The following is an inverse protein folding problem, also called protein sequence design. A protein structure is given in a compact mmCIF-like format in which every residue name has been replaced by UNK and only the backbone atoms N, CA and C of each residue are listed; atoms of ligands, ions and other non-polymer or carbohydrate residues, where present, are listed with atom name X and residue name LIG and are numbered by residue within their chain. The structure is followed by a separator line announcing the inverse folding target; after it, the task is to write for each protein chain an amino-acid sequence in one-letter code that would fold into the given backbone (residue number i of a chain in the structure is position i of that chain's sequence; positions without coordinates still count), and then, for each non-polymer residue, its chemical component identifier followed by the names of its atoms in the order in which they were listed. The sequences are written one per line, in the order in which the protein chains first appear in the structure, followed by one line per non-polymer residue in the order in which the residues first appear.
data_IF_877874669756
#
_entry.id   IF_877874669756
#
_cell.length_a   1.000
_cell.length_b   1.000
_cell.length_c   1.000
_cell.angle_alpha   90.00
_cell.angle_beta   90.00
_cell.angle_gamma   90.00
#
_symmetry.space_group_name_H-M   'P 1'
#
loop_
_entity.id
_entity.type
_entity.pdbx_description
1 polymer ?
#
# COMPACT_ATOMS: atom_id res chain seq x y z
N UNK A 1 -18.02 15.45 9.99
CA UNK A 1 -19.13 16.39 9.44
C UNK A 1 -19.33 15.17 8.23
N UNK A 2 -18.41 14.90 7.26
CA UNK A 2 -18.74 14.21 5.41
C UNK A 2 -19.13 12.90 6.23
N UNK A 3 -19.40 12.07 7.35
CA UNK A 3 -20.16 10.80 7.79
C UNK A 3 -21.68 11.10 7.64
N UNK A 4 -22.05 11.99 8.17
CA UNK A 4 -23.55 13.01 8.08
C UNK A 4 -24.04 12.92 6.72
N UNK A 5 -23.50 13.74 6.07
CA UNK A 5 -23.64 14.24 4.46
C UNK A 5 -23.84 12.95 3.94
N UNK A 6 -23.06 11.62 3.72
CA UNK A 6 -23.38 10.68 3.37
C UNK A 6 -24.63 10.25 3.81
N UNK A 7 -25.00 9.87 5.02
CA UNK A 7 -25.71 9.39 5.71
C UNK A 7 -27.23 10.21 5.33
N UNK A 8 -27.37 11.89 4.82
CA UNK A 8 -28.54 12.30 4.73
C UNK A 8 -28.90 11.65 2.98
N UNK A 9 -27.84 11.64 2.04
CA UNK A 9 -27.51 11.64 0.75
C UNK A 9 -28.11 9.96 0.49
N UNK A 10 -27.30 8.94 1.46
CA UNK A 10 -27.97 7.86 1.72
C UNK A 10 -29.39 7.24 1.81
N UNK A 11 -30.01 8.22 2.92
CA UNK A 11 -31.28 7.95 3.47
C UNK A 11 -32.33 8.87 2.07
N UNK A 12 -31.87 9.61 1.36
CA UNK A 12 -32.85 10.57 0.62
C UNK A 12 -32.83 9.53 -1.06
N UNK A 13 -31.63 8.65 -1.26
CA UNK A 13 -31.45 8.07 -2.59
C UNK A 13 -31.37 6.48 -2.20
N UNK A 14 -31.87 6.17 -0.85
CA UNK A 14 -31.69 4.94 -0.84
C UNK A 14 -31.78 3.58 -1.99
N UNK A 15 -32.64 3.85 -2.40
CA UNK A 15 -33.42 2.95 -3.12
C UNK A 15 -33.03 3.04 -4.72
N UNK A 16 -32.53 4.28 -5.15
CA UNK A 16 -31.63 4.38 -6.33
C UNK A 16 -30.19 3.51 -6.41
N UNK A 17 -30.07 3.98 -4.87
CA UNK A 17 -28.55 3.50 -4.71
C UNK A 17 -28.61 2.04 -4.69
N UNK A 18 -29.01 1.58 -4.18
CA UNK A 18 -29.42 -0.41 -4.35
C UNK A 18 -29.22 -0.34 -5.42
N UNK A 19 -30.40 0.21 -6.26
CA UNK A 19 -30.76 -0.54 -7.58
C UNK A 19 -29.46 -0.31 -8.55
N UNK A 20 -28.78 0.51 -8.25
CA UNK A 20 -27.39 0.68 -9.32
C UNK A 20 -26.72 0.07 -8.45
N UNK A 21 -25.74 -0.29 -7.17
CA UNK A 21 -25.17 -1.22 -6.70
C UNK A 21 -25.64 -2.47 -7.49
N UNK A 22 -27.04 -2.97 -7.98
CA UNK A 22 -27.07 -4.21 -7.77
C UNK A 22 -27.06 -4.52 -8.99
N UNK A 23 -27.42 -3.54 -9.88
CA UNK A 23 -26.88 -3.58 -11.36
C UNK A 23 -25.63 -3.44 -12.20
N UNK A 24 -24.79 -3.04 -10.87
CA UNK A 24 -22.99 -2.90 -11.00
C UNK A 24 -23.08 -4.58 -10.78
N UNK A 25 -23.17 -4.52 -10.00
CA UNK A 25 -23.08 -6.29 -9.53
C UNK A 25 -23.51 -7.37 -10.34
N UNK A 26 -24.34 -6.73 -11.31
CA UNK A 26 -24.92 -8.19 -12.13
C UNK A 26 -24.17 -7.90 -13.39
N UNK A 27 -23.95 -6.79 -14.19
CA UNK A 27 -22.95 -6.35 -15.02
C UNK A 27 -21.67 -7.05 -14.97
N UNK A 28 -21.18 -6.59 -13.63
CA UNK A 28 -19.55 -7.57 -12.98
C UNK A 28 -19.94 -9.25 -13.24
N UNK A 29 -20.79 -10.24 -12.69
CA UNK A 29 -21.28 -11.28 -12.74
C UNK A 29 -21.56 -11.64 -14.32
N UNK A 30 -21.64 -10.67 -15.30
CA UNK A 30 -21.76 -10.52 -16.48
C UNK A 30 -20.67 -10.39 -17.40
N UNK A 31 -19.46 -10.04 -16.95
CA UNK A 31 -17.94 -9.82 -17.53
C UNK A 31 -18.57 -8.31 -18.25
N UNK A 32 -19.41 -7.87 -18.08
CA UNK A 32 -19.48 -6.36 -18.47
C UNK A 32 -19.23 -5.48 -18.04
N UNK A 33 -17.61 -5.19 -17.90
CA UNK A 33 -16.99 -4.10 -17.50
C UNK A 33 -17.10 -2.94 -17.87
N UNK A 34 -17.18 -2.37 -18.62
CA UNK A 34 -17.93 -1.08 -19.49
C UNK A 34 -19.02 -0.60 -18.51
N UNK A 35 -20.24 -1.37 -18.89
CA UNK A 35 -21.82 -0.80 -17.95
C UNK A 35 -21.29 -1.13 -16.64
N UNK A 36 -20.82 -1.72 -15.84
CA UNK A 36 -20.36 -1.76 -14.54
C UNK A 36 -19.41 -0.44 -14.02
N UNK A 37 -18.64 0.43 -14.47
CA UNK A 37 -17.65 1.37 -14.81
C UNK A 37 -18.94 2.25 -14.58
N UNK A 38 -19.69 2.12 -15.87
CA UNK A 38 -20.56 3.54 -15.99
C UNK A 38 -21.43 3.53 -14.67
N UNK A 39 -21.64 2.84 -14.31
CA UNK A 39 -22.87 3.10 -12.82
C UNK A 39 -22.25 2.94 -11.61
N UNK A 40 -21.09 2.66 -11.74
CA UNK A 40 -19.86 3.45 -10.49
C UNK A 40 -20.06 4.99 -10.65
N UNK A 41 -19.55 4.98 -11.88
CA UNK A 41 -19.18 6.83 -12.11
C UNK A 41 -20.28 7.45 -12.00
N UNK A 42 -21.76 6.78 -11.85
CA UNK A 42 -23.18 7.49 -11.91
C UNK A 42 -23.40 7.16 -10.60
N UNK A 43 -22.74 6.70 -9.35
CA UNK A 43 -23.02 6.98 -8.09
C UNK A 43 -22.22 7.70 -7.87
N UNK A 44 -20.66 7.79 -8.09
CA UNK A 44 -20.12 9.13 -7.64
C UNK A 44 -20.77 10.26 -7.97
N UNK A 45 -20.82 10.43 -9.49
CA UNK A 45 -21.07 11.77 -9.90
C UNK A 45 -22.18 12.17 -9.22
N UNK A 46 -23.70 11.88 -9.92
CA UNK A 46 -24.86 12.19 -9.43
C UNK A 46 -25.12 11.98 -7.78
N UNK A 47 -24.60 11.24 -7.18
CA UNK A 47 -24.84 11.04 -5.57
C UNK A 47 -23.89 11.05 -4.55
N UNK A 48 -23.13 11.47 -5.30
CA UNK A 48 -21.89 12.18 -4.19
C UNK A 48 -21.09 9.95 -3.30
N UNK A 49 -21.79 9.31 -3.86
CA UNK A 49 -21.47 7.85 -2.89
C UNK A 49 -20.08 6.70 -4.04
N UNK A 50 -19.25 7.20 -2.33
CA UNK A 50 -18.10 6.30 -2.98
C UNK A 50 -18.07 5.39 -2.72
N UNK A 51 -18.61 4.61 -1.88
CA UNK A 51 -18.70 3.37 -1.10
C UNK A 51 -18.75 1.81 -2.05
N UNK A 52 -18.90 2.00 -2.98
CA UNK A 52 -19.23 0.71 -4.07
C UNK A 52 -17.88 0.65 -4.40
N UNK A 53 -17.49 1.53 -5.24
CA UNK A 53 -15.90 1.93 -5.47
C UNK A 53 -14.60 1.31 -4.46
N UNK A 54 -14.88 2.35 -3.19
CA UNK A 54 -13.81 1.91 -2.22
C UNK A 54 -14.39 0.41 -1.70
N UNK A 55 -15.63 0.01 -1.57
CA UNK A 55 -15.45 -1.36 -1.43
C UNK A 55 -15.02 -2.59 -2.36
N UNK A 56 -14.96 -2.21 -3.62
CA UNK A 56 -14.26 -3.16 -4.61
C UNK A 56 -12.83 -3.07 -4.68
N UNK A 57 -11.93 -1.85 -4.57
CA UNK A 57 -11.09 -1.01 -4.76
C UNK A 57 -9.83 -1.87 -2.81
N UNK A 58 -10.79 -1.69 -1.95
CA UNK A 58 -10.25 -2.00 -0.34
C UNK A 58 -10.55 -3.48 0.18
N UNK A 59 -11.63 -3.85 -0.77
CA UNK A 59 -12.02 -5.47 -0.02
C UNK A 59 -12.09 -6.33 -1.21
N UNK A 60 -10.79 -7.03 -1.23
CA UNK A 60 -10.64 -8.35 -2.34
C UNK A 60 -11.56 -9.20 -2.71
N UNK A 61 -11.93 -9.54 -1.21
CA UNK A 61 -13.45 -10.35 -1.31
C UNK A 61 -14.77 -9.89 -2.32
N UNK A 62 -14.78 -8.70 -1.97
CA UNK A 62 -15.97 -8.05 -3.21
C UNK A 62 -15.73 -8.13 -4.68
N UNK A 63 -14.60 -7.77 -4.81
CA UNK A 63 -13.96 -7.83 -6.13
C UNK A 63 -14.73 -8.79 -7.07
N UNK A 64 -14.88 -9.21 -8.21
CA UNK A 64 -14.90 -10.19 -9.05
C UNK A 64 -14.84 -11.33 -8.65
N UNK A 65 -15.14 -12.55 -8.61
CA UNK A 65 -14.40 -14.01 -8.80
C UNK A 65 -13.29 -14.30 -9.64
N UNK A 66 -13.72 -13.95 -11.20
CA UNK A 66 -12.90 -14.03 -11.95
C UNK A 66 -12.08 -12.68 -12.47
N UNK A 67 -10.82 -13.71 -12.17
CA UNK A 67 -9.99 -12.91 -11.85
C UNK A 67 -8.94 -11.44 -13.15
N UNK A 68 -9.60 -12.22 -14.45
CA UNK A 68 -9.77 -11.49 -15.76
C UNK A 68 -10.54 -10.42 -15.30
N UNK A 69 -11.93 -10.66 -15.02
CA UNK A 69 -13.00 -9.12 -14.70
C UNK A 69 -12.69 -8.36 -13.59
N UNK A 70 -11.88 -9.14 -12.78
CA UNK A 70 -11.34 -8.13 -11.61
C UNK A 70 -9.85 -7.01 -12.06
N UNK A 71 -9.42 -7.75 -13.00
CA UNK A 71 -7.95 -6.95 -13.41
C UNK A 71 -8.88 -6.04 -14.24
N UNK A 72 -9.26 -6.64 -15.41
CA UNK A 72 -10.23 -5.55 -16.38
C UNK A 72 -10.99 -4.22 -15.61
N UNK A 73 -11.51 -4.33 -14.63
CA UNK A 73 -11.97 -3.76 -13.49
C UNK A 73 -11.41 -2.41 -13.24
N UNK A 74 -9.93 -3.05 -12.42
CA UNK A 74 -9.27 -2.59 -11.81
C UNK A 74 -8.82 -1.52 -12.69
N UNK A 75 -8.36 -2.15 -14.37
CA UNK A 75 -7.75 -0.97 -15.26
C UNK A 75 -8.45 -0.12 -15.37
N UNK A 76 -9.78 -0.31 -15.88
CA UNK A 76 -10.85 0.74 -16.35
C UNK A 76 -10.78 1.72 -14.66
N UNK A 77 -10.83 1.68 -13.77
CA UNK A 77 -11.44 2.31 -12.53
C UNK A 77 -10.22 3.10 -12.68
N UNK A 78 -8.17 2.68 -12.85
CA UNK A 78 -7.47 3.36 -12.91
C UNK A 78 -7.57 4.60 -13.98
N UNK A 79 -7.73 4.21 -14.98
CA UNK A 79 -8.25 4.97 -16.28
C UNK A 79 -9.13 6.32 -16.31
N UNK A 80 -10.44 6.07 -15.23
CA UNK A 80 -11.23 6.90 -15.70
C UNK A 80 -11.28 8.18 -15.04
N UNK A 81 -11.29 9.30 -15.61
CA UNK A 81 -11.17 10.44 -15.68
C UNK A 81 -12.41 10.71 -14.87
N UNK A 82 -13.36 10.03 -14.34
CA UNK A 82 -14.73 10.55 -13.50
C UNK A 82 -14.34 10.37 -11.62
N UNK A 83 -13.17 9.27 -11.74
CA UNK A 83 -13.04 8.72 -10.40
C UNK A 83 -11.88 10.23 -9.79
N UNK A 84 -12.66 10.30 -8.03
CA UNK A 84 -11.35 11.20 -7.84
C UNK A 84 -9.74 10.65 -7.59
N UNK A 85 -8.59 11.33 -7.81
CA UNK A 85 -7.21 10.88 -8.05
C UNK A 85 -6.98 9.87 -6.98
N UNK A 86 -7.42 9.92 -6.03
CA UNK A 86 -7.00 9.00 -4.82
C UNK A 86 -7.17 7.69 -4.93
N UNK A 87 -8.82 7.17 -5.81
CA UNK A 87 -9.34 6.30 -6.15
C UNK A 87 -8.61 5.79 -7.34
N UNK A 88 -8.52 6.13 -8.23
CA UNK A 88 -7.80 6.03 -9.68
C UNK A 88 -6.39 5.44 -9.19
N UNK A 89 -5.67 6.30 -8.15
CA UNK A 89 -4.16 5.73 -7.47
C UNK A 89 -4.50 4.22 -6.89
N UNK A 90 -5.50 4.15 -5.81
CA UNK A 90 -5.67 2.95 -5.61
C UNK A 90 -6.21 1.87 -6.24
N UNK A 91 -6.70 1.73 -7.40
CA UNK A 91 -7.24 0.82 -8.70
C UNK A 91 -5.89 0.19 -9.66
N UNK A 92 -4.92 1.59 -9.53
CA UNK A 92 -3.67 1.27 -10.43
C UNK A 92 -2.81 0.50 -9.16
N UNK A 93 -3.03 1.00 -7.52
CA UNK A 93 -2.14 -0.22 -7.16
C UNK A 93 -2.64 -1.81 -7.07
N UNK A 94 -3.85 -1.66 -7.01
CA UNK A 94 -5.12 -2.50 -7.29
C UNK A 94 -4.48 -3.95 -8.22
N UNK A 95 -4.51 -2.92 -9.60
CA UNK A 95 -4.29 -3.81 -10.71
C UNK A 95 -2.88 -4.14 -10.90
N UNK A 96 -2.21 -3.52 -10.07
CA UNK A 96 -0.42 -4.00 -10.09
C UNK A 96 -0.53 -5.35 -9.14
N UNK A 97 -1.23 -5.59 -7.98
CA UNK A 97 -1.07 -6.60 -6.84
C UNK A 97 -2.13 -8.12 -8.03
N UNK A 98 -3.36 -7.22 -8.47
CA UNK A 98 -4.37 -8.57 -9.34
C UNK A 98 -3.15 -9.05 -10.62
N UNK A 99 -2.26 -8.24 -11.27
CA UNK A 99 -1.35 -8.66 -12.28
C UNK A 99 -0.41 -9.55 -11.67
N UNK A 100 0.31 -9.39 -10.81
CA UNK A 100 1.10 -10.32 -9.82
C UNK A 100 0.84 -11.63 -9.47
N UNK A 101 -1.13 -11.51 -9.14
CA UNK A 101 -1.58 -12.92 -8.53
C UNK A 101 -1.43 -13.68 -9.83
N UNK A 102 -1.57 -13.20 -10.86
CA UNK A 102 -1.95 -13.75 -12.24
C UNK A 102 -0.86 -13.79 -13.15
N UNK A 103 0.36 -13.46 -13.04
CA UNK A 103 1.40 -13.60 -13.56
C UNK A 103 1.27 -12.77 -15.03
N UNK A 104 0.82 -11.94 -15.29
CA UNK A 104 0.24 -10.82 -16.12
C UNK A 104 1.76 -10.13 -16.51
N UNK A 105 2.43 -10.24 -17.02
CA UNK A 105 3.82 -9.37 -17.38
C UNK A 105 3.39 -8.50 -18.03
N UNK A 106 2.46 -8.53 -19.38
CA UNK A 106 1.58 -7.19 -19.90
C UNK A 106 1.39 -6.65 -19.50
N UNK A 107 0.67 -6.78 -18.61
CA UNK A 107 0.32 -5.87 -17.58
C UNK A 107 1.15 -5.02 -17.01
N UNK A 108 2.03 -6.10 -16.09
CA UNK A 108 2.72 -5.26 -15.34
C UNK A 108 3.78 -4.00 -16.28
N UNK A 109 4.20 -4.66 -17.65
CA UNK A 109 5.21 -4.07 -18.00
C UNK A 109 4.52 -2.79 -18.48
N UNK A 110 3.21 -2.50 -18.62
CA UNK A 110 2.29 -1.00 -18.89
C UNK A 110 1.86 -0.18 -17.80
N UNK A 111 1.92 -0.96 -16.39
CA UNK A 111 1.84 -0.32 -15.85
C UNK A 111 3.03 0.40 -14.57
N UNK A 112 4.27 -0.17 -15.21
CA UNK A 112 5.20 -0.04 -14.07
C UNK A 112 5.92 1.24 -14.55
N UNK A 113 5.88 2.03 -15.21
CA UNK A 113 6.51 3.25 -15.95
C UNK A 113 5.76 4.32 -14.51
N UNK A 114 4.10 4.23 -14.64
CA UNK A 114 3.42 4.22 -13.67
C UNK A 114 3.54 4.31 -12.30
N UNK A 115 3.45 3.41 -12.03
CA UNK A 115 4.16 2.62 -10.49
C UNK A 115 5.62 3.53 -10.21
N UNK A 116 6.33 3.45 -10.83
CA UNK A 116 7.80 4.02 -10.42
C UNK A 116 7.86 5.05 -10.71
N UNK A 117 6.85 6.71 -11.40
CA UNK A 117 6.72 7.66 -11.05
C UNK A 117 5.92 7.87 -9.51
N UNK A 118 5.13 7.21 -9.49
CA UNK A 118 4.22 7.19 -8.24
C UNK A 118 5.01 6.71 -6.92
N UNK A 119 5.75 6.07 -6.97
CA UNK A 119 7.24 5.66 -6.44
C UNK A 119 7.76 6.93 -5.67
N UNK A 120 8.04 7.60 -6.97
CA UNK A 120 9.06 8.80 -6.38
C UNK A 120 10.43 8.44 -5.36
N UNK A 121 10.96 7.42 -5.93
CA UNK A 121 12.80 7.31 -5.71
C UNK A 121 13.36 8.25 -5.79
N UNK A 122 13.25 9.49 -6.16
CA UNK A 122 14.59 10.56 -6.30
C UNK A 122 14.29 11.62 -5.21
N UNK A 123 13.60 11.12 -3.73
CA UNK A 123 13.85 11.66 -2.71
C UNK A 123 13.42 13.26 -2.36
N UNK A 124 12.28 13.31 -2.81
CA UNK A 124 11.94 14.58 -3.36
C UNK A 124 10.68 14.78 -2.26
N UNK A 125 10.31 14.54 -1.46
CA UNK A 125 9.31 14.51 -0.74
C UNK A 125 9.36 15.63 0.22
N UNK A 126 8.60 16.74 -0.03
CA UNK A 126 8.47 17.41 0.65
C UNK A 126 6.92 17.70 1.35
N UNK A 127 6.44 17.40 2.39
CA UNK A 127 5.72 17.65 3.28
C UNK A 127 4.79 19.07 2.67
N UNK A 128 3.79 18.53 1.89
CA UNK A 128 2.65 19.84 1.97
C UNK A 128 2.11 20.02 2.73
N UNK A 129 1.71 21.14 4.08
CA UNK A 129 0.96 21.50 4.95
C UNK A 129 -0.28 20.33 4.31
N UNK A 130 -0.93 19.77 5.41
CA UNK A 130 -2.22 18.80 4.94
C UNK A 130 -2.82 20.04 5.02
N UNK A 131 -3.46 19.75 3.96
CA UNK A 131 -5.30 20.57 4.06
C UNK A 131 -6.25 20.10 5.22
N UNK A 132 -6.37 20.83 6.01
CA UNK A 132 -6.87 20.17 7.26
C UNK A 132 -8.41 19.49 6.20
N UNK A 133 -8.57 17.91 7.03
CA UNK A 133 -9.71 17.07 6.38
C UNK A 133 -9.47 16.25 5.22
N UNK A 134 -8.21 16.13 4.52
CA UNK A 134 -8.22 14.68 4.21
C UNK A 134 -7.77 13.74 4.92
N UNK A 135 -8.78 12.47 3.80
CA UNK A 135 -8.98 11.49 4.59
C UNK A 135 -7.26 10.34 4.55
N UNK A 136 -7.34 9.58 5.21
CA UNK A 136 -6.19 8.23 5.27
C UNK A 136 -5.23 8.35 3.66
N UNK A 137 -6.84 8.18 2.66
CA UNK A 137 -5.91 7.33 1.34
C UNK A 137 -6.06 8.67 0.49
N UNK A 138 -6.23 9.57 0.77
CA UNK A 138 -6.13 11.17 -0.12
C UNK A 138 -4.54 11.74 0.23
N UNK A 139 -4.22 11.26 1.56
CA UNK A 139 -2.68 12.16 1.79
C UNK A 139 -1.65 11.24 0.61
N UNK A 140 -0.46 12.39 0.26
CA UNK A 140 0.44 11.82 -0.49
C UNK A 140 1.31 11.23 -0.21
N UNK A 141 1.42 11.40 1.61
CA UNK A 141 2.84 10.59 2.03
C UNK A 141 2.42 9.11 2.22
N UNK A 142 1.05 8.79 2.84
CA UNK A 142 0.12 7.48 2.52
C UNK A 142 -0.03 6.66 0.96
N UNK A 143 -0.16 7.22 -0.05
CA UNK A 143 -0.01 7.32 -1.62
C UNK A 143 1.63 6.53 -1.84
N UNK A 144 2.99 7.40 -1.38
CA UNK A 144 4.25 7.21 -1.64
C UNK A 144 4.59 6.33 -1.16
N UNK A 145 3.95 6.14 -0.10
CA UNK A 145 4.67 4.67 0.75
C UNK A 145 3.95 3.62 0.68
N UNK A 146 2.38 3.50 0.09
CA UNK A 146 2.13 2.60 -0.79
C UNK A 146 2.69 2.53 -1.78
N UNK A 147 2.56 2.76 -2.64
CA UNK A 147 2.90 3.05 -4.19
C UNK A 147 4.92 2.08 -4.45
N UNK A 148 5.67 2.89 -3.15
CA UNK A 148 6.48 1.86 -2.86
C UNK A 148 6.45 0.72 -2.63
N UNK A 149 5.94 0.24 -1.61
CA UNK A 149 5.52 -1.35 -0.72
C UNK A 149 4.99 -2.23 -2.21
N UNK A 150 4.15 -1.67 -2.81
CA UNK A 150 3.55 -2.37 -4.51
C UNK A 150 4.81 -2.53 -5.12
N UNK A 151 6.14 -1.22 -5.75
CA UNK A 151 6.91 -1.56 -6.79
C UNK A 151 8.01 -2.70 -5.92
N UNK A 152 8.12 -2.65 -4.44
CA UNK A 152 8.76 -3.62 -4.06
C UNK A 152 8.65 -5.26 -4.25
N UNK A 153 7.11 -5.56 -4.45
CA UNK A 153 6.85 -6.63 -4.57
C UNK A 153 7.11 -6.68 -6.32
N UNK A 154 6.69 -5.90 -6.90
CA UNK A 154 7.20 -6.15 -8.63
C UNK A 154 8.21 -6.37 -8.59
N UNK A 155 9.36 -5.86 -7.95
CA UNK A 155 10.88 -5.84 -8.06
C UNK A 155 10.77 -6.86 -7.16
N UNK A 156 10.59 -7.64 -6.28
CA UNK A 156 10.84 -9.12 -5.52
C UNK A 156 10.70 -9.96 -6.62
N UNK A 157 9.39 -10.15 -7.33
CA UNK A 157 9.04 -10.54 -8.29
C UNK A 157 9.95 -11.18 -9.33
N UNK A 158 10.65 -10.40 -9.89
CA UNK A 158 12.33 -10.15 -10.50
C UNK A 158 13.66 -10.32 -10.13
N UNK A 159 13.51 -10.32 -8.64
CA UNK A 159 15.11 -10.44 -8.14
C UNK A 159 15.74 -9.23 -8.65
N UNK A 160 15.03 -8.04 -9.02
CA UNK A 160 15.37 -6.78 -9.38
C UNK A 160 16.44 -5.98 -7.94
N UNK A 161 17.71 -6.37 -7.88
CA UNK A 161 18.12 -6.13 -6.27
C UNK A 161 18.32 -4.17 -6.75
N UNK A 162 18.33 -3.61 -8.07
CA UNK A 162 19.03 -2.25 -8.06
C UNK A 162 17.53 -1.76 -7.45
N UNK A 163 16.33 -1.77 -7.69
CA UNK A 163 14.95 -1.10 -7.71
C UNK A 163 14.76 -1.65 -5.65
N UNK A 164 14.97 -3.06 -5.41
CA UNK A 164 14.95 -3.06 -4.11
C UNK A 164 15.57 -2.17 -3.11
N UNK A 165 16.84 -1.82 -3.48
CA UNK A 165 17.94 -0.84 -3.00
C UNK A 165 17.45 0.12 -2.98
N UNK A 166 17.20 0.75 -3.60
CA UNK A 166 16.91 2.54 -4.31
C UNK A 166 15.34 2.79 -3.70
N UNK A 167 14.38 1.61 -3.78
CA UNK A 167 13.05 1.85 -2.63
C UNK A 167 13.68 1.81 -1.48
N UNK A 168 14.47 0.75 -0.77
CA UNK A 168 14.69 0.98 0.56
C UNK A 168 15.68 2.25 1.21
N UNK A 169 16.65 2.36 0.68
CA UNK A 169 17.08 4.17 0.88
C UNK A 169 15.99 4.96 0.50
N UNK A 170 15.17 5.36 -0.59
CA UNK A 170 14.53 6.39 -0.38
C UNK A 170 13.29 6.76 0.57
N UNK A 171 12.69 4.92 1.28
CA UNK A 171 12.26 4.96 2.32
C UNK A 171 12.86 5.16 3.87
N UNK A 172 13.95 4.58 4.26
CA UNK A 172 15.11 5.46 5.39
C UNK A 172 15.32 6.69 5.14
N UNK A 173 15.49 7.77 4.17
CA UNK A 173 14.95 9.18 3.97
C UNK A 173 13.99 9.82 4.02
N UNK A 174 12.98 9.10 3.91
CA UNK A 174 11.36 9.35 3.86
C UNK A 174 11.24 8.94 5.74
N UNK A 175 12.17 8.25 6.34
CA UNK A 175 12.15 7.95 7.47
C UNK A 175 12.62 8.70 8.62
N UNK A 176 14.12 9.07 8.09
CA UNK A 176 14.85 9.81 8.95
C UNK A 176 14.57 11.40 8.83
N UNK A 177 13.71 12.26 7.94
CA UNK A 177 13.00 13.39 7.38
C UNK A 177 12.22 13.25 7.69
N UNK A 178 11.61 12.49 8.99
CA UNK A 178 10.27 12.40 9.69
C UNK A 178 9.47 13.60 10.46
N UNK A 179 8.88 14.60 10.17
CA UNK A 179 8.28 15.33 11.03
C UNK A 179 6.52 14.75 11.71
N UNK A 180 6.97 13.88 12.60
CA UNK A 180 5.36 13.64 12.46
C UNK A 180 4.32 14.45 12.78
N UNK A 181 4.66 15.66 12.96
CA UNK A 181 3.38 16.80 13.69
C UNK A 181 3.19 17.55 12.34
N UNK A 182 3.36 17.07 11.40
CA UNK A 182 2.99 17.64 10.05
C UNK A 182 2.08 16.55 9.72
N UNK A 183 2.06 15.33 9.86
CA UNK A 183 1.25 13.92 8.92
C UNK A 183 0.00 13.73 10.39
N UNK A 184 -1.12 13.34 9.21
CA UNK A 184 -2.27 12.77 10.57
C UNK A 184 -1.92 11.76 11.04
N UNK A 185 -2.22 11.69 12.26
CA UNK A 185 -1.92 10.70 13.19
C UNK A 185 -2.12 9.17 12.32
N UNK A 186 -3.47 9.33 11.68
CA UNK A 186 -4.24 7.59 11.24
C UNK A 186 -3.25 7.57 9.81
N UNK A 187 -3.09 8.50 9.25
CA UNK A 187 -2.07 8.35 8.04
C UNK A 187 -0.79 7.99 8.15
N UNK A 188 -0.10 8.60 8.99
CA UNK A 188 1.61 7.67 9.59
C UNK A 188 1.09 6.37 10.51
N UNK A 189 -0.15 6.40 11.18
CA UNK A 189 0.27 5.08 11.67
C UNK A 189 -0.35 3.75 10.85
N UNK A 190 -1.29 4.15 9.82
CA UNK A 190 -1.37 3.08 9.02
C UNK A 190 -0.71 3.07 7.85
N UNK A 191 0.57 3.70 8.21
CA UNK A 191 1.55 3.20 6.45
C UNK A 191 2.52 2.98 7.41
N UNK A 192 3.19 2.58 8.46
CA UNK A 192 3.97 1.92 8.86
C UNK A 192 4.76 0.85 8.78
N UNK A 193 3.38 -0.56 8.44
CA UNK A 193 3.66 -1.27 8.19
C UNK A 193 4.12 -1.59 6.55
N UNK A 194 3.95 -0.80 6.15
CA UNK A 194 4.66 -0.41 4.04
C UNK A 194 5.69 0.40 4.21
N UNK A 195 5.83 1.06 5.00
CA UNK A 195 7.34 2.18 5.38
C UNK A 195 8.33 0.44 6.12
N UNK A 196 7.84 -0.18 6.78
CA UNK A 196 8.76 -1.05 7.03
C UNK A 196 9.06 -2.64 6.04
N UNK A 197 8.24 -2.19 5.03
CA UNK A 197 8.43 -3.36 3.99
C UNK A 197 9.61 -2.71 2.83
N UNK A 198 9.68 -0.82 2.86
CA UNK A 198 10.50 -1.15 1.78
C UNK A 198 11.69 -0.73 2.51
N UNK A 199 11.91 -0.60 4.42
CA UNK A 199 13.00 -0.44 5.16
C UNK A 199 14.11 -1.58 5.08
N UNK A 200 13.28 -2.82 4.82
CA UNK A 200 13.85 -4.47 5.47
C UNK A 200 15.23 -4.82 4.52
N UNK A 201 15.13 -4.37 3.32
CA UNK A 201 16.63 -4.55 2.31
C UNK A 201 17.83 -3.81 2.84
N UNK A 202 18.10 -2.86 3.33
CA UNK A 202 19.20 -2.16 4.24
C UNK A 202 19.29 -2.94 5.73
N UNK A 203 18.30 -3.12 6.22
CA UNK A 203 18.89 -4.08 7.63
C UNK A 203 19.47 -5.73 7.27
N UNK A 204 19.74 -5.79 6.15
CA UNK A 204 20.56 -7.08 6.06
C UNK A 204 21.75 -6.43 6.38
N UNK A 205 22.61 -5.74 5.88
CA UNK A 205 24.14 -5.27 6.02
C UNK A 205 23.74 -4.48 7.84
N UNK A 206 24.54 -5.41 8.62
CA UNK A 206 24.88 -4.81 10.10
C UNK A 206 24.99 -3.33 10.01
N UNK A 207 25.76 -2.26 9.56
CA UNK A 207 26.20 -1.03 9.67
C UNK A 207 25.00 -0.31 9.26
N UNK A 208 24.37 -0.90 8.25
CA UNK A 208 23.29 0.23 7.76
C UNK A 208 21.94 -0.10 8.51
N UNK A 209 22.38 -1.74 8.84
CA UNK A 209 21.11 -1.70 10.35
C UNK A 209 21.14 -0.75 11.19
N UNK A 210 22.40 -0.91 12.28
CA UNK A 210 22.41 0.72 12.86
C UNK A 210 21.80 1.55 12.93
N UNK A 211 22.35 1.98 11.20
CA UNK A 211 21.75 3.61 11.07
C UNK A 211 20.31 3.52 10.74
N UNK A 212 19.62 2.15 10.00
CA UNK A 212 18.19 2.53 10.11
C UNK A 212 17.58 2.26 12.06
N UNK A 213 18.20 1.53 12.22
CA UNK A 213 17.49 1.43 13.80
C UNK A 213 17.05 2.70 14.60
N UNK A 214 17.59 3.60 14.76
CA UNK A 214 17.72 4.56 15.35
C UNK A 214 16.41 5.57 14.89
N UNK A 215 16.05 5.83 13.70
CA UNK A 215 14.99 6.11 13.27
C UNK A 215 13.84 5.80 13.63
N UNK A 216 13.97 4.35 13.44
CA UNK A 216 13.24 3.16 13.62
C UNK A 216 12.29 3.42 15.06
N UNK A 217 13.36 3.53 16.03
CA UNK A 217 12.97 3.69 17.49
C UNK A 217 12.55 4.85 17.73
N UNK A 218 12.70 6.00 17.03
CA UNK A 218 12.53 7.40 17.27
C UNK A 218 10.69 7.22 16.71
N UNK A 219 10.28 6.47 15.32
CA UNK A 219 9.12 6.42 15.13
C UNK A 219 8.43 5.44 16.29
N UNK A 220 8.80 4.39 16.48
CA UNK A 220 8.39 3.87 17.70
C UNK A 220 7.77 4.17 19.15
N UNK A 221 8.61 5.46 19.53
CA UNK A 221 8.23 6.14 20.28
C UNK A 221 7.50 6.96 20.30
N UNK A 222 7.33 7.59 19.19
CA UNK A 222 6.09 8.19 18.50
C UNK A 222 4.80 7.84 18.25
N UNK A 223 4.97 6.51 17.93
CA UNK A 223 3.92 5.49 17.42
C UNK A 223 2.98 5.48 19.29
N UNK A 224 3.71 5.86 19.91
CA UNK A 224 2.86 5.93 21.76
C UNK A 224 2.52 6.33 22.05
N UNK A 225 1.95 7.91 21.88
CA UNK A 225 2.16 9.09 21.90
C UNK A 225 -0.05 9.14 22.08
N UNK A 226 -0.47 9.54 22.61
CA UNK A 226 -1.73 9.75 22.55
C UNK A 226 -2.66 10.23 21.17
N UNK A 227 -1.86 10.96 20.73
CA UNK A 227 -2.39 11.32 19.58
C UNK A 227 -3.08 10.01 18.29
N UNK A 228 -2.33 9.00 18.79
CA UNK A 228 -2.28 8.18 18.11
C UNK A 228 -3.55 6.87 18.60
N UNK A 229 -3.69 7.18 19.70
CA UNK A 229 -4.71 6.22 20.48
C UNK A 229 -6.09 5.92 19.83
N UNK A 230 -6.64 6.83 18.82
CA UNK A 230 -8.38 6.24 17.84
C UNK A 230 -7.21 5.10 16.84
N UNK A 231 -6.07 5.45 16.07
CA UNK A 231 -5.50 4.78 14.95
C UNK A 231 -5.56 3.38 15.63
N UNK A 232 -4.92 3.06 16.51
CA UNK A 232 -4.29 1.89 17.53
C UNK A 232 -5.68 0.68 17.88
N UNK A 233 -7.03 1.69 18.57
CA UNK A 233 -7.74 1.03 18.33
C UNK A 233 -8.77 0.62 17.46
N UNK A 234 -8.91 1.65 16.07
CA UNK A 234 -9.01 1.56 14.45
C UNK A 234 -8.93 0.70 13.31
N UNK A 235 -7.67 0.53 13.63
CA UNK A 235 -7.05 -0.42 12.24
C UNK A 235 -7.19 -1.87 12.80
N UNK A 236 -7.13 -2.56 11.88
CA UNK A 236 -7.45 -3.79 11.77
C UNK A 236 -6.27 -4.73 11.96
N UNK A 237 -4.97 -3.97 11.52
CA UNK A 237 -3.56 -4.30 11.60
C UNK A 237 -3.20 -3.36 12.72
N UNK A 238 -2.55 -4.09 13.76
CA UNK A 238 -1.60 -3.91 14.49
C UNK A 238 -0.26 -2.92 14.64
N UNK A 239 -0.31 -2.26 13.53
CA UNK A 239 1.08 -2.05 12.97
C UNK A 239 1.56 -1.43 13.89
N UNK A 240 1.59 -0.62 15.27
CA UNK A 240 2.70 -0.98 16.23
C UNK A 240 3.57 -1.67 16.98
N UNK A 241 2.38 -3.09 17.15
CA UNK A 241 3.33 -4.37 17.30
C UNK A 241 4.23 -5.11 16.33
N UNK A 242 3.65 -4.73 14.96
CA UNK A 242 4.94 -4.90 14.19
C UNK A 242 6.30 -3.97 14.29
N UNK A 243 5.92 -2.86 14.15
CA UNK A 243 7.23 -2.20 14.95
C UNK A 243 8.02 -2.44 15.70
N UNK A 244 7.23 -2.98 16.75
CA UNK A 244 8.07 -3.14 17.95
C UNK A 244 8.73 -4.55 17.78
N UNK A 245 8.13 -5.68 17.46
CA UNK A 245 8.69 -6.91 16.90
C UNK A 245 10.09 -6.74 16.39
N UNK A 246 9.84 -5.61 14.78
CA UNK A 246 11.24 -5.64 13.93
C UNK A 246 11.90 -4.91 15.18
N UNK A 247 11.74 -3.62 15.59
CA UNK A 247 12.75 -3.18 16.74
C UNK A 247 13.49 -4.07 17.18
N UNK A 248 12.75 -5.26 18.28
CA UNK A 248 13.54 -5.95 18.83
C UNK A 248 14.38 -6.95 18.29
N UNK A 249 14.20 -7.41 16.74
CA UNK A 249 14.66 -8.10 16.54
C UNK A 249 16.41 -7.90 15.27
N UNK A 250 15.95 -6.53 15.07
CA UNK A 250 16.65 -5.56 14.71
C UNK A 250 18.05 -5.38 15.99
N UNK A 251 17.77 -5.05 17.12
CA UNK A 251 18.14 -4.81 17.91
C UNK A 251 19.18 -5.86 18.73
N UNK A 252 18.54 -7.23 18.38
CA UNK A 252 19.59 -8.44 18.77
C UNK A 252 20.17 -8.43 17.56
N UNK A 253 20.13 -8.58 16.40
CA UNK A 253 21.05 -9.09 15.17
C UNK A 253 22.24 -7.49 15.30
N UNK A 254 22.28 -6.72 15.69
CA UNK A 254 22.99 -5.64 15.92
C UNK A 254 24.01 -5.81 16.96
N UNK A 255 23.49 -6.34 17.69
CA UNK A 255 24.59 -6.68 18.68
C UNK A 255 25.11 -7.94 18.94
N UNK A 256 24.75 -8.61 17.71
CA UNK A 256 25.92 -10.03 17.91
C UNK A 256 24.95 -11.45 18.49
N UNK A 257 23.36 -11.25 19.31
CA UNK A 257 22.96 -12.18 19.90
C UNK A 257 22.06 -12.44 19.13
N UNK A 258 21.57 -11.87 18.01
CA UNK A 258 20.80 -12.84 17.23
C UNK A 258 20.78 -12.80 16.07
N UNK A 259 20.45 -14.30 15.23
CA UNK A 259 20.90 -14.93 14.06
C UNK A 259 19.62 -14.07 12.64
N UNK A 260 20.28 -13.34 12.01
CA UNK A 260 18.91 -12.83 10.57
C UNK A 260 18.33 -13.56 10.52
N UNK A 261 16.75 -13.67 10.90
CA UNK A 261 15.64 -14.10 10.19
C UNK A 261 15.20 -14.36 9.57
N UNK A 262 15.32 -14.81 7.91
CA UNK A 262 14.67 -14.68 6.27
C UNK A 262 13.40 -14.76 6.86
N UNK A 263 12.62 -16.04 7.72
CA UNK A 263 11.39 -16.12 7.05
C UNK A 263 10.47 -14.59 8.04
N UNK A 264 10.97 -14.00 8.94
CA UNK A 264 10.70 -13.21 9.38
C UNK A 264 10.25 -11.89 8.46
N UNK A 265 11.77 -11.84 7.27
CA UNK A 265 12.07 -10.64 6.52
C UNK A 265 11.09 -11.16 5.59
N UNK A 266 10.62 -12.59 4.75
CA UNK A 266 9.86 -12.65 4.09
C UNK A 266 8.30 -12.20 4.22
N UNK A 267 7.99 -12.99 5.57
CA UNK A 267 6.40 -12.42 6.52
C UNK A 267 6.18 -10.56 6.73
N UNK A 268 6.67 -10.64 6.44
CA UNK A 268 7.13 -8.83 6.49
C UNK A 268 6.61 -8.02 5.24
N UNK A 269 7.88 -8.13 4.46
CA UNK A 269 8.36 -8.05 3.05
C UNK A 269 7.26 -8.48 1.93
N UNK A 270 6.57 -9.37 1.68
CA UNK A 270 5.95 -9.73 1.17
C UNK A 270 4.10 -9.84 1.60
N UNK A 271 3.43 -8.59 0.44
CA UNK A 271 2.06 -8.75 1.08
C UNK A 271 1.15 -9.23 -0.07
N UNK A 272 1.53 -10.02 -0.80
CA UNK A 272 1.02 -10.28 -1.74
C UNK A 272 1.15 -12.13 -2.04
N UNK A 273 0.18 -12.81 -2.13
CA UNK A 273 -0.16 -14.28 -2.89
C UNK A 273 0.75 -14.75 -3.71
N UNK A 274 0.68 -13.68 -4.54
CA UNK A 274 1.69 -14.21 -5.98
C UNK A 274 2.95 -15.04 -6.00
N UNK A 275 3.24 -16.28 -6.13
CA UNK A 275 4.33 -17.17 -6.39
C UNK A 275 5.58 -16.98 -6.55
N UNK A 276 5.14 -15.83 -7.60
CA UNK A 276 6.68 -15.28 -8.19
C UNK A 276 7.34 -14.57 -7.68
N UNK A 277 6.34 -13.69 -6.54
CA UNK A 277 7.42 -12.55 -5.70
C UNK A 277 7.55 -13.47 -4.39
N UNK A 278 7.17 -14.47 -4.03
CA UNK A 278 7.96 -15.16 -3.02
C UNK A 278 9.37 -15.78 -3.92
N UNK A 279 9.12 -16.59 -4.77
CA UNK A 279 10.39 -16.99 -5.52
C UNK A 279 11.11 -16.37 -5.59
N UNK A 280 11.46 -15.34 -6.04
CA UNK A 280 11.98 -14.13 -6.30
C UNK A 280 12.78 -13.42 -5.07
N UNK A 281 11.83 -13.20 -4.04
CA UNK A 281 12.67 -12.88 -2.90
C UNK A 281 13.52 -13.76 -2.60
N UNK A 282 13.08 -15.46 -2.39
CA UNK A 282 14.09 -16.06 -1.85
C UNK A 282 15.38 -16.26 -3.05
N UNK A 283 15.30 -15.86 -4.15
CA UNK A 283 16.63 -15.74 -5.18
C UNK A 283 17.16 -14.48 -5.13
N UNK A 284 16.85 -13.56 -4.61
CA UNK A 284 17.49 -12.02 -3.86
C UNK A 284 18.28 -12.23 -2.37
N UNK A 285 17.67 -13.07 -1.50
CA UNK A 285 18.11 -13.16 0.08
C UNK A 285 19.35 -14.45 -0.54
N UNK A 286 19.05 -15.36 -1.38
CA UNK A 286 19.94 -15.79 -1.24
C UNK A 286 21.56 -15.46 -2.10
N UNK A 287 21.14 -14.92 -2.84
CA UNK A 287 22.41 -13.56 -3.54
C UNK A 287 22.95 -12.52 -2.15
N UNK A 288 21.95 -12.00 -1.50
CA UNK A 288 22.39 -11.26 -0.57
C UNK A 288 23.46 -12.08 0.93
N UNK A 289 22.78 -12.89 1.12
CA UNK A 289 23.37 -13.76 2.24
C UNK A 289 24.96 -14.40 1.58
N UNK A 290 25.05 -14.63 0.25
CA UNK A 290 26.28 -15.24 -0.42
C UNK A 290 27.54 -14.00 -0.75
N UNK A 291 27.06 -12.96 -0.46
CA UNK A 291 27.80 -11.66 -0.32
C UNK A 291 28.72 -11.15 0.94
N UNK A 292 27.98 -11.99 2.38
CA UNK A 292 28.44 -12.00 3.49
C UNK A 292 29.44 -12.82 4.14
N UNK A 293 29.64 -14.15 3.01
CA UNK A 293 30.39 -15.19 2.47
C UNK A 293 31.87 -14.82 2.75
N UNK A 294 32.29 -13.47 1.72
CA UNK A 294 33.14 -13.27 1.22
C UNK A 294 33.88 -11.80 1.39
#
# INVERSE_FOLDING_TARGET
MQSLRHRSVWWQHRHILRRLQDQTSIALAAADVPTAVALLEIQLCCYKWPFQVEELLFRRHRRPKDSHVSQALLEALHCSPVLPPYQQFYAGIASVYAALDRDDQLCLQRLEPWLKQQADLAMLFVPTPAATGQRNREHPWKQTVSSRACLLQLALARADQDVIYRIAEADYYLLDDLKPHLIPADVLYRATTNLLRGLLPLTLDTHICQQVLLPLQGLRQELRQLRYVPSRCYASERHLATLESLCYELELFVCGRGVCQPQLWLGLMINTSAITVASGFEIWLQRELSKQEY
#
